data_IF_343005565255
#
_entry.id   IF_343005565255
#
_cell.length_a   1.000
_cell.length_b   1.000
_cell.length_c   1.000
_cell.angle_alpha   90.00
_cell.angle_beta   90.00
_cell.angle_gamma   90.00
#
_symmetry.space_group_name_H-M   'P 1'
#
loop_
_entity.id
_entity.type
_entity.pdbx_description
1 polymer ?
#
# COMPACT_ATOMS: atom_id res chain seq x y z
N UNK A 1 10.26 28.81 -14.20
CA UNK A 1 9.49 28.39 -15.33
C UNK A 1 8.05 28.31 -15.11
N UNK A 2 7.50 28.68 -16.19
CA UNK A 2 5.71 28.28 -16.22
C UNK A 2 5.46 27.00 -16.59
N UNK A 3 4.47 26.54 -16.19
CA UNK A 3 4.71 25.12 -16.71
C UNK A 3 2.92 25.23 -16.84
N UNK A 4 2.41 24.41 -17.62
CA UNK A 4 1.02 24.45 -17.62
C UNK A 4 0.27 23.12 -17.69
N UNK A 5 -0.22 22.69 -16.68
CA UNK A 5 -1.37 21.62 -16.16
C UNK A 5 -1.56 20.53 -17.03
N UNK A 6 -2.04 19.10 -17.32
CA UNK A 6 -3.07 18.81 -17.59
C UNK A 6 -4.74 19.30 -17.56
N UNK A 7 -4.59 20.49 -16.42
CA UNK A 7 -6.06 20.84 -16.49
C UNK A 7 -6.46 22.23 -16.87
N UNK A 8 -5.43 22.31 -17.78
CA UNK A 8 -5.20 23.57 -18.26
C UNK A 8 -4.61 24.87 -16.91
N UNK A 9 -4.15 24.40 -15.73
CA UNK A 9 -3.71 25.61 -14.81
C UNK A 9 -2.59 26.06 -14.85
N UNK A 10 -1.70 26.59 -14.54
CA UNK A 10 -0.66 27.28 -14.89
C UNK A 10 0.13 27.42 -13.10
N UNK A 11 1.14 26.45 -13.29
CA UNK A 11 2.19 26.36 -12.40
C UNK A 11 3.46 27.55 -12.45
N UNK A 12 3.66 28.07 -11.32
CA UNK A 12 4.96 28.45 -11.75
C UNK A 12 5.87 28.12 -11.07
N UNK A 13 7.18 27.66 -11.25
CA UNK A 13 8.16 26.78 -10.21
C UNK A 13 9.60 27.87 -10.39
N UNK A 14 10.31 27.39 -9.19
CA UNK A 14 11.81 28.29 -9.74
C UNK A 14 12.16 27.22 -10.28
N UNK A 15 12.52 25.68 -10.42
CA UNK A 15 12.98 24.76 -11.00
C UNK A 15 12.37 24.37 -12.54
N UNK A 16 13.39 24.81 -13.19
CA UNK A 16 13.15 24.62 -14.60
C UNK A 16 13.89 23.37 -14.94
N UNK A 17 13.54 22.17 -15.57
CA UNK A 17 14.34 20.75 -15.89
C UNK A 17 14.21 19.69 -14.95
N UNK A 18 14.04 18.69 -15.85
CA UNK A 18 13.20 17.01 -14.63
C UNK A 18 14.07 16.52 -14.27
N UNK A 19 14.46 17.55 -13.09
CA UNK A 19 15.47 16.80 -12.24
C UNK A 19 14.37 16.34 -11.31
N UNK A 20 14.37 14.42 -10.35
CA UNK A 20 13.79 14.33 -9.64
C UNK A 20 14.22 14.73 -8.57
N UNK A 21 12.77 15.44 -7.85
CA UNK A 21 12.90 15.91 -6.48
C UNK A 21 13.84 14.83 -5.94
N UNK A 22 15.31 15.24 -4.96
CA UNK A 22 15.34 14.43 -4.43
C UNK A 22 14.99 14.39 -2.78
N UNK A 23 14.47 13.70 -1.73
CA UNK A 23 14.33 13.82 -0.84
C UNK A 23 14.70 12.77 0.41
N UNK A 24 15.80 12.82 1.40
CA UNK A 24 16.06 12.06 1.92
C UNK A 24 15.71 12.50 3.72
N UNK A 25 15.55 11.15 4.23
CA UNK A 25 14.87 11.60 5.65
C UNK A 25 16.03 10.08 6.39
N UNK A 26 16.29 10.77 7.30
CA UNK A 26 16.87 10.24 8.21
C UNK A 26 16.49 9.89 9.58
N UNK A 27 16.41 8.47 10.29
CA UNK A 27 16.03 8.31 11.37
C UNK A 27 17.37 7.57 12.69
N UNK A 28 17.10 8.58 13.77
CA UNK A 28 18.39 8.30 14.80
C UNK A 28 17.61 6.63 15.04
N UNK A 29 18.49 5.58 15.24
CA UNK A 29 17.60 4.27 16.03
C UNK A 29 18.92 3.76 16.95
N UNK A 30 18.22 3.13 18.06
CA UNK A 30 18.91 2.70 19.00
C UNK A 30 18.17 1.84 19.71
N UNK A 31 19.11 1.48 21.11
CA UNK A 31 18.61 -0.51 21.76
C UNK A 31 16.90 0.36 22.11
N UNK A 32 16.56 1.44 22.80
CA UNK A 32 15.09 1.43 22.70
C UNK A 32 14.33 2.13 22.08
N UNK A 33 14.63 1.65 20.64
CA UNK A 33 13.43 2.37 19.63
C UNK A 33 12.49 1.11 19.52
N UNK A 34 11.32 1.36 19.33
CA UNK A 34 10.47 0.60 19.32
C UNK A 34 9.71 -0.18 17.92
N UNK A 35 9.93 -0.99 17.39
CA UNK A 35 9.69 -1.80 16.44
C UNK A 35 8.70 -1.32 15.46
N UNK A 36 7.49 -1.14 16.14
CA UNK A 36 6.02 -0.85 15.40
C UNK A 36 6.08 0.45 15.14
N UNK A 37 6.69 1.46 15.99
CA UNK A 37 6.81 2.72 16.04
C UNK A 37 7.82 3.28 14.82
N UNK A 38 9.22 2.25 14.48
CA UNK A 38 9.91 2.20 13.64
C UNK A 38 9.40 2.02 12.41
N UNK A 39 8.43 0.81 12.22
CA UNK A 39 7.98 0.61 11.05
C UNK A 39 7.30 1.74 10.54
N UNK A 40 6.51 2.19 11.04
CA UNK A 40 5.16 3.18 11.31
C UNK A 40 5.87 4.53 10.73
N UNK A 41 7.32 4.39 10.78
CA UNK A 41 8.16 5.96 10.33
C UNK A 41 8.58 5.57 8.95
N UNK A 42 9.11 4.11 8.86
CA UNK A 42 9.36 4.00 7.28
C UNK A 42 8.23 3.88 6.35
N UNK A 43 7.05 3.69 6.83
CA UNK A 43 5.69 4.00 6.05
C UNK A 43 5.80 4.90 5.40
N UNK A 44 5.56 6.04 6.90
CA UNK A 44 5.02 7.31 6.91
C UNK A 44 6.14 7.88 5.67
N UNK A 45 7.57 7.44 6.03
CA UNK A 45 8.80 7.79 4.71
C UNK A 45 8.45 7.90 3.46
N UNK A 46 7.99 6.99 2.91
CA UNK A 46 7.85 6.01 1.92
C UNK A 46 6.47 6.65 1.21
N UNK A 47 5.23 6.20 1.98
CA UNK A 47 4.03 7.73 1.04
C UNK A 47 4.72 8.46 1.45
N UNK A 48 5.18 9.69 2.47
CA UNK A 48 5.67 10.77 1.75
C UNK A 48 6.30 11.45 1.12
N UNK A 49 6.41 10.03 0.09
CA UNK A 49 7.55 10.37 -1.29
C UNK A 49 9.16 10.82 -1.00
N UNK A 50 9.12 10.66 -0.24
CA UNK A 50 10.80 10.25 0.19
C UNK A 50 11.83 9.70 -0.98
N UNK A 51 12.73 9.88 -1.50
CA UNK A 51 13.65 9.04 -2.35
C UNK A 51 14.63 8.42 -1.43
N UNK A 52 14.76 9.03 -0.49
CA UNK A 52 16.27 7.78 0.21
C UNK A 52 16.06 7.78 1.73
N UNK A 53 15.76 6.87 2.47
CA UNK A 53 15.91 6.81 3.81
C UNK A 53 16.82 6.04 4.77
N UNK A 54 17.68 6.77 5.64
CA UNK A 54 18.88 6.55 6.13
C UNK A 54 18.45 6.34 7.85
N UNK A 55 18.97 4.93 8.07
CA UNK A 55 18.72 4.62 9.72
C UNK A 55 20.11 4.70 10.59
N UNK A 56 20.74 5.52 11.31
CA UNK A 56 21.67 5.48 11.55
C UNK A 56 21.89 5.17 13.30
N UNK A 57 22.90 4.56 13.88
CA UNK A 57 23.13 4.57 15.02
C UNK A 57 24.14 4.82 15.76
N UNK A 58 24.36 5.82 17.06
CA UNK A 58 25.63 6.21 17.45
C UNK A 58 26.71 5.15 17.67
N UNK A 59 26.23 3.69 17.91
CA UNK A 59 27.12 2.64 17.82
C UNK A 59 26.49 1.35 16.62
N UNK A 60 26.14 0.00 17.17
CA UNK A 60 25.71 -0.98 16.01
C UNK A 60 24.41 -1.02 16.11
N UNK A 61 24.07 -1.07 15.11
CA UNK A 61 22.45 -1.11 14.73
C UNK A 61 21.61 -2.46 15.72
N UNK A 62 21.11 -2.46 16.47
CA UNK A 62 20.07 -3.31 16.74
C UNK A 62 19.74 -4.34 15.72
N UNK A 63 19.59 -5.52 15.78
CA UNK A 63 19.39 -6.81 15.19
C UNK A 63 18.13 -6.48 14.81
N UNK A 64 17.36 -6.20 15.57
CA UNK A 64 15.49 -6.44 14.77
C UNK A 64 15.23 -4.94 14.03
N UNK A 65 16.55 -4.17 13.95
CA UNK A 65 16.61 -2.57 12.47
C UNK A 65 16.56 -3.57 11.49
N UNK A 66 17.62 -4.77 11.23
CA UNK A 66 17.87 -5.02 9.71
C UNK A 66 17.04 -5.86 9.31
N UNK A 67 15.95 -7.04 10.43
CA UNK A 67 14.87 -7.75 10.33
C UNK A 67 13.47 -6.53 9.98
N UNK A 68 13.59 -5.62 10.31
CA UNK A 68 12.61 -4.76 10.22
C UNK A 68 12.87 -3.83 8.55
N UNK A 69 13.83 -3.17 8.11
CA UNK A 69 14.05 -2.99 6.96
C UNK A 69 13.89 -4.05 6.01
N UNK A 70 14.51 -5.40 5.75
CA UNK A 70 14.05 -6.60 4.86
C UNK A 70 12.34 -6.54 5.06
N UNK A 71 11.48 -6.63 6.20
CA UNK A 71 10.30 -6.87 6.23
C UNK A 71 10.00 -5.42 5.28
N UNK A 72 10.55 -4.27 5.65
CA UNK A 72 9.73 -2.93 5.09
C UNK A 72 9.82 -3.03 3.50
N UNK A 73 10.93 -3.13 2.96
CA UNK A 73 11.15 -3.45 1.58
C UNK A 73 10.43 -4.21 0.69
N UNK A 74 10.32 -5.47 1.34
CA UNK A 74 9.21 -6.27 0.89
C UNK A 74 8.25 -5.83 1.18
N UNK A 75 7.30 -5.41 1.83
CA UNK A 75 6.29 -4.30 1.57
C UNK A 75 5.86 -3.11 0.75
N UNK A 76 7.39 -2.27 0.88
CA UNK A 76 6.79 -1.27 -0.13
C UNK A 76 7.74 -1.29 -1.28
N UNK A 77 6.83 -1.25 -2.51
CA UNK A 77 7.21 -1.33 -4.10
C UNK A 77 7.94 -0.45 -3.91
N UNK A 78 9.46 -0.81 -5.00
CA UNK A 78 10.45 0.14 -5.51
C UNK A 78 11.41 0.25 -4.37
N UNK A 79 11.31 0.10 -3.41
CA UNK A 79 12.24 0.36 -1.98
C UNK A 79 13.54 -0.71 -1.57
N UNK A 80 14.72 -0.31 -1.66
CA UNK A 80 15.71 -1.26 -1.69
C UNK A 80 16.82 -0.66 -1.06
N UNK A 81 17.49 -1.35 -0.70
CA UNK A 81 18.66 -1.22 0.39
C UNK A 81 19.83 -1.56 -0.21
N UNK A 82 20.64 0.00 -0.33
CA UNK A 82 21.46 0.21 -1.18
C UNK A 82 22.60 0.30 -0.64
N UNK A 83 23.04 0.15 0.61
CA UNK A 83 24.18 0.33 1.85
C UNK A 83 23.84 -0.05 2.87
N UNK A 84 24.65 -0.67 3.22
CA UNK A 84 24.92 -1.11 4.86
C UNK A 84 25.92 -1.35 5.24
N UNK A 85 26.05 -1.09 6.93
CA UNK A 85 26.95 -0.82 7.48
C UNK A 85 26.59 -1.91 9.17
N UNK A 86 27.73 -1.63 10.03
CA UNK A 86 27.43 -2.11 11.39
C UNK A 86 26.76 -0.89 12.03
N UNK A 87 26.79 0.30 11.33
CA UNK A 87 25.72 1.85 12.06
C UNK A 87 25.02 2.07 10.93
N UNK A 88 24.23 2.20 9.91
CA UNK A 88 23.90 2.47 9.32
C UNK A 88 23.15 1.69 8.18
N UNK A 89 21.94 2.21 7.63
CA UNK A 89 21.32 1.48 6.54
C UNK A 89 20.84 1.95 5.80
N UNK A 90 21.23 2.53 4.75
CA UNK A 90 20.80 2.96 3.24
C UNK A 90 19.35 2.71 2.65
N UNK A 91 18.38 2.71 2.17
CA UNK A 91 17.38 2.46 1.83
C UNK A 91 17.15 3.51 0.08
N UNK A 92 17.25 3.01 -1.05
CA UNK A 92 16.66 4.25 -1.82
C UNK A 92 15.28 3.51 -2.11
N UNK A 93 14.53 4.67 -3.00
CA UNK A 93 13.32 4.48 -4.24
C UNK A 93 14.14 4.15 -5.90
N UNK A 94 13.88 3.06 -6.05
CA UNK A 94 14.52 2.27 -7.57
C UNK A 94 12.93 2.60 -8.47
N UNK A 95 11.96 2.96 -8.10
CA UNK A 95 10.87 2.74 -8.98
C UNK A 95 10.49 4.25 -9.32
N UNK A 96 10.32 3.58 -10.67
CA UNK A 96 9.80 5.13 -11.78
C UNK A 96 8.11 5.22 -11.71
N UNK A 97 7.80 6.00 -10.96
CA UNK A 97 5.96 5.82 -10.61
C UNK A 97 5.60 6.34 -11.73
N UNK A 98 6.12 6.44 -13.09
CA UNK A 98 5.27 6.50 -14.42
C UNK A 98 5.21 5.34 -14.65
N UNK A 99 5.59 4.60 -14.22
CA UNK A 99 5.70 3.04 -15.20
C UNK A 99 4.69 1.88 -14.72
N UNK A 100 4.14 2.79 -13.48
CA UNK A 100 2.66 1.95 -12.38
C UNK A 100 1.50 3.02 -12.59
N UNK A 101 0.63 3.05 -14.00
CA UNK A 101 -0.33 3.86 -13.84
C UNK A 101 -1.67 3.43 -12.79
N UNK A 102 -2.04 4.82 -12.17
CA UNK A 102 -2.73 4.73 -11.17
C UNK A 102 -4.14 3.15 -11.32
N UNK A 103 -4.41 3.04 -12.80
CA UNK A 103 -5.85 2.69 -13.33
C UNK A 103 -5.19 1.21 -13.16
N UNK A 104 -4.37 0.54 -13.50
CA UNK A 104 -3.74 -0.60 -13.55
C UNK A 104 -3.59 -0.45 -11.94
N UNK A 105 -3.05 -0.08 -11.60
CA UNK A 105 -2.99 -0.56 -9.97
C UNK A 105 -4.26 -0.48 -8.91
N UNK A 106 -5.07 -0.04 -9.17
CA UNK A 106 -6.68 -0.07 -8.98
C UNK A 106 -6.90 -1.07 -9.44
N UNK A 107 -7.09 -1.51 -10.97
CA UNK A 107 -7.70 -3.15 -11.23
C UNK A 107 -6.95 -3.67 -10.74
N UNK A 108 -6.01 -4.00 -10.11
CA UNK A 108 -4.97 -5.11 -9.48
C UNK A 108 -5.35 -5.45 -8.34
N UNK A 109 -5.97 -3.71 -7.55
CA UNK A 109 -6.50 -4.36 -5.76
C UNK A 109 -7.76 -4.58 -6.16
N UNK A 110 -8.57 -4.08 -7.08
CA UNK A 110 -10.06 -4.78 -7.23
C UNK A 110 -10.64 -6.20 -7.18
N UNK A 111 -9.45 -6.97 -8.19
CA UNK A 111 -9.56 -8.15 -8.46
C UNK A 111 -9.16 -9.01 -7.05
N UNK A 112 -7.92 -8.50 -6.40
CA UNK A 112 -7.87 -9.35 -5.34
C UNK A 112 -9.09 -8.98 -4.39
N UNK A 113 -9.23 -7.75 -3.88
CA UNK A 113 -10.46 -7.84 -3.16
C UNK A 113 -11.29 -8.92 -3.09
N UNK A 114 -11.62 -8.63 -4.50
CA UNK A 114 -13.20 -9.39 -5.19
C UNK A 114 -13.01 -10.92 -4.79
N UNK A 115 -11.81 -11.03 -4.85
CA UNK A 115 -11.12 -12.42 -5.07
C UNK A 115 -11.46 -12.92 -3.35
N UNK A 116 -10.59 -12.02 -2.68
CA UNK A 116 -10.18 -12.59 -1.14
C UNK A 116 -12.21 -12.56 -0.45
N UNK A 117 -12.73 -11.55 -1.11
CA UNK A 117 -14.09 -11.91 -0.19
C UNK A 117 -15.10 -13.23 -0.45
N UNK A 118 -14.80 -14.02 -2.53
CA UNK A 118 -15.11 -14.74 -2.67
C UNK A 118 -14.77 -16.31 -1.84
N UNK A 119 -13.32 -15.89 -1.79
CA UNK A 119 -12.74 -17.18 -0.97
C UNK A 119 -12.75 -16.84 0.43
N UNK A 120 -12.93 -16.05 1.62
CA UNK A 120 -13.32 -15.65 2.71
C UNK A 120 -14.92 -16.15 3.29
N UNK A 121 -16.00 -16.41 1.59
CA UNK A 121 -17.01 -16.66 1.89
C UNK A 121 -16.78 -18.24 2.06
N UNK A 122 -16.47 -18.74 0.68
CA UNK A 122 -16.43 -20.09 0.91
C UNK A 122 -15.44 -20.77 1.57
N UNK A 123 -14.30 -20.24 2.27
CA UNK A 123 -13.84 -20.63 3.53
C UNK A 123 -14.53 -20.66 4.89
N UNK A 124 -15.65 -20.16 5.20
CA UNK A 124 -16.54 -19.94 6.45
C UNK A 124 -17.31 -21.58 6.15
N UNK A 125 -18.40 -21.59 4.73
CA UNK A 125 -18.57 -22.38 4.51
C UNK A 125 -18.32 -23.91 4.12
N UNK A 126 -17.26 -24.16 3.87
CA UNK A 126 -16.30 -25.07 3.69
C UNK A 126 -15.56 -25.58 4.79
N UNK A 127 -15.78 -24.64 5.83
CA UNK A 127 -14.59 -25.02 6.92
C UNK A 127 -13.18 -25.10 6.81
N UNK A 128 -12.56 -24.22 5.61
CA UNK A 128 -11.20 -24.52 5.07
C UNK A 128 -10.72 -23.25 5.77
N UNK A 129 -9.79 -23.92 6.77
CA UNK A 129 -8.39 -23.16 7.46
C UNK A 129 -7.68 -22.74 6.63
N UNK A 130 -7.09 -23.54 5.61
CA UNK A 130 -6.42 -23.13 4.56
C UNK A 130 -6.50 -22.04 3.38
N UNK A 131 -7.84 -22.29 2.94
CA UNK A 131 -7.97 -21.31 1.83
C UNK A 131 -8.59 -19.82 2.91
N UNK A 132 -8.69 -19.55 4.44
CA UNK A 132 -8.70 -18.64 5.19
C UNK A 132 -7.50 -17.35 5.51
N UNK A 133 -6.66 -19.19 5.63
CA UNK A 133 -4.77 -18.08 5.66
C UNK A 133 -4.67 -17.54 4.38
N UNK A 134 -4.82 -17.81 3.41
CA UNK A 134 -4.46 -17.67 1.71
C UNK A 134 -4.94 -16.28 1.48
N UNK A 135 -6.34 -16.17 2.12
CA UNK A 135 -7.30 -14.70 1.99
C UNK A 135 -6.33 -13.78 3.04
N UNK A 136 -6.40 -14.33 4.11
CA UNK A 136 -5.39 -13.43 5.19
C UNK A 136 -4.03 -12.81 4.61
N UNK A 137 -3.35 -13.84 3.64
CA UNK A 137 -2.24 -13.68 3.03
C UNK A 137 -1.88 -12.24 2.15
N UNK A 138 -3.10 -12.82 1.25
CA UNK A 138 -3.16 -11.96 0.52
C UNK A 138 -3.68 -10.44 0.57
N UNK A 139 -3.95 -10.01 1.94
CA UNK A 139 -4.11 -8.60 2.56
C UNK A 139 -2.95 -7.40 2.42
N UNK A 140 -1.80 -8.50 2.47
CA UNK A 140 -0.45 -7.53 2.61
C UNK A 140 -0.48 -7.11 1.08
N UNK A 141 -0.71 -7.97 0.21
CA UNK A 141 -0.70 -7.30 -1.35
C UNK A 141 -1.38 -5.82 -1.51
N UNK A 142 -2.76 -6.03 -1.08
CA UNK A 142 -3.38 -5.13 -0.97
C UNK A 142 -3.08 -3.42 -0.57
N UNK A 143 -2.39 -4.05 0.57
CA UNK A 143 -1.47 -2.71 1.07
C UNK A 143 -0.65 -1.93 0.17
N UNK A 144 -0.17 -3.12 -0.13
CA UNK A 144 1.45 -2.67 -1.14
C UNK A 144 0.73 -1.72 -1.68
N UNK A 145 -0.27 -2.37 -2.80
CA UNK A 145 -0.70 -1.17 -3.61
C UNK A 145 -1.56 -0.25 -3.02
N UNK A 146 -1.87 -0.27 -2.28
CA UNK A 146 -2.75 1.13 -1.65
C UNK A 146 -1.57 2.13 -1.45
N UNK A 147 -0.68 1.66 -0.60
CA UNK A 147 0.90 2.81 -0.32
C UNK A 147 1.46 2.96 -1.57
N UNK A 148 1.51 2.35 -2.43
CA UNK A 148 1.95 2.94 -3.67
C UNK A 148 1.07 4.18 -4.41
N UNK A 149 -0.09 3.58 -3.96
CA UNK A 149 -1.63 5.03 -4.75
C UNK A 149 -1.18 6.10 -3.70
N UNK A 150 -0.70 5.92 -2.84
CA UNK A 150 -0.62 6.93 -1.66
C UNK A 150 0.19 7.56 -2.01
N UNK A 151 1.63 7.01 -2.08
CA UNK A 151 2.80 7.31 -2.61
C UNK A 151 2.75 8.55 -3.38
N UNK A 152 2.24 7.73 -4.86
CA UNK A 152 1.96 8.63 -6.13
C UNK A 152 0.88 9.73 -6.14
N UNK A 153 0.29 9.77 -5.52
CA UNK A 153 -0.81 10.74 -4.76
C UNK A 153 0.21 12.16 -4.27
N UNK A 154 0.55 11.61 -3.00
CA UNK A 154 1.73 12.73 -2.60
C UNK A 154 3.09 13.48 -3.25
N UNK A 155 3.81 12.42 -4.37
CA UNK A 155 4.76 13.26 -5.52
C UNK A 155 3.64 13.66 -6.42
N UNK A 156 2.83 13.83 -6.81
CA UNK A 156 2.34 14.23 -8.31
C UNK A 156 1.91 15.89 -7.50
N UNK A 157 1.64 16.10 -6.13
CA UNK A 157 1.59 17.32 -5.80
C UNK A 157 2.80 18.05 -5.34
N UNK A 158 4.15 17.27 -5.05
CA UNK A 158 5.05 17.95 -4.82
C UNK A 158 6.31 18.33 -6.07
N UNK A 159 5.87 17.41 -7.42
CA UNK A 159 6.44 17.06 -8.61
C UNK A 159 5.35 17.32 -9.55
N UNK A 160 5.37 18.58 -10.07
CA UNK A 160 4.30 18.53 -11.42
C UNK A 160 4.74 18.24 -12.59
N UNK A 161 6.50 17.92 -12.82
CA UNK A 161 6.98 16.69 -13.76
C UNK A 161 6.31 15.56 -13.68
N UNK A 162 6.06 14.86 -12.61
CA UNK A 162 5.83 13.65 -12.73
C UNK A 162 4.37 14.05 -12.81
N UNK A 163 3.30 14.79 -12.45
CA UNK A 163 1.99 15.02 -12.48
C UNK A 163 1.76 14.52 -14.35
N UNK A 164 2.51 15.92 -15.04
CA UNK A 164 2.76 15.76 -16.96
C UNK A 164 3.17 14.41 -17.50
N UNK A 165 4.13 13.92 -16.52
CA UNK A 165 4.49 12.26 -17.29
C UNK A 165 3.49 11.31 -17.16
N UNK A 166 2.72 11.40 -16.00
CA UNK A 166 1.64 10.78 -16.02
C UNK A 166 0.44 10.97 -16.13
N UNK A 167 0.36 12.33 -17.08
CA UNK A 167 -0.94 12.78 -17.44
C UNK A 167 -1.63 12.98 -16.82
N UNK A 168 -1.52 12.54 -15.08
CA UNK A 168 -2.70 12.82 -13.98
C UNK A 168 -2.56 14.39 -13.70
N UNK A 169 -3.74 15.01 -13.18
CA UNK A 169 -3.81 15.63 -12.61
C UNK A 169 -4.14 16.13 -10.90
N UNK A 170 -3.02 17.11 -10.48
CA UNK A 170 -3.22 16.50 -9.04
C UNK A 170 -5.12 16.18 -8.32
N UNK A 171 -5.76 17.12 -9.05
CA UNK A 171 -7.23 16.36 -8.65
C UNK A 171 -7.35 14.96 -8.77
N UNK A 172 -7.37 14.34 -9.86
CA UNK A 172 -7.42 13.07 -10.21
C UNK A 172 -6.65 11.92 -9.47
N UNK A 173 -5.71 12.37 -8.85
CA UNK A 173 -4.74 11.66 -8.43
C UNK A 173 -5.28 11.52 -7.21
N UNK A 174 -6.11 12.31 -6.08
CA UNK A 174 -6.08 12.63 -5.09
C UNK A 174 -7.77 11.48 -4.92
N UNK A 175 -8.45 11.09 -6.12
CA UNK A 175 -9.40 10.73 -6.34
C UNK A 175 -9.27 9.22 -6.27
N UNK A 176 -7.84 8.82 -7.28
CA UNK A 176 -7.01 7.37 -7.52
C UNK A 176 -6.96 6.83 -5.66
N UNK A 177 -6.47 8.02 -4.88
CA UNK A 177 -6.01 7.67 -3.74
C UNK A 177 -7.31 7.22 -3.04
N UNK A 178 -8.54 7.97 -2.72
CA UNK A 178 -9.47 7.99 -2.61
C UNK A 178 -10.30 6.39 -3.03
N UNK A 179 -10.48 5.82 -3.93
CA UNK A 179 -11.06 5.09 -4.56
C UNK A 179 -9.96 4.02 -3.63
N UNK A 180 -8.47 4.46 -4.10
CA UNK A 180 -7.88 2.71 -3.23
C UNK A 180 -8.23 2.49 -1.67
N UNK A 181 -8.45 3.74 -1.07
CA UNK A 181 -8.58 3.18 0.15
C UNK A 181 -9.93 2.34 0.25
N UNK A 182 -11.09 2.72 -0.18
CA UNK A 182 -12.29 2.15 -0.41
C UNK A 182 -12.07 0.84 -0.69
N UNK A 183 -11.30 0.27 -1.22
CA UNK A 183 -11.02 -0.91 -1.96
C UNK A 183 -9.66 -1.87 -1.16
N UNK A 184 -8.83 -1.20 -0.24
CA UNK A 184 -8.30 -1.45 0.86
C UNK A 184 -9.30 -2.24 1.62
N UNK A 185 -10.19 -1.00 2.21
CA UNK A 185 -11.40 -1.34 3.20
C UNK A 185 -12.55 -2.49 2.82
N UNK A 186 -12.39 -2.83 1.47
CA UNK A 186 -13.29 -3.83 1.48
C UNK A 186 -12.08 -5.62 1.64
N UNK A 187 -11.32 -5.17 0.54
CA UNK A 187 -10.41 -6.15 1.07
C UNK A 187 -9.67 -6.58 3.30
N UNK A 188 -9.86 -5.45 3.77
CA UNK A 188 -9.66 -5.47 5.47
C UNK A 188 -11.29 -6.48 5.78
N UNK A 189 -12.42 -6.27 5.06
CA UNK A 189 -13.55 -6.63 5.83
C UNK A 189 -13.42 -8.53 5.22
N UNK A 190 -12.71 -8.74 4.13
CA UNK A 190 -12.76 -9.78 3.62
C UNK A 190 -11.62 -10.61 4.54
N UNK A 191 -10.43 -10.34 4.86
CA UNK A 191 -9.76 -10.66 6.04
C UNK A 191 -10.33 -10.77 6.83
N UNK A 192 -11.38 -10.48 7.68
CA UNK A 192 -11.48 -10.08 9.25
C UNK A 192 -12.74 -11.49 8.93
N UNK A 193 -13.84 -11.63 8.02
CA UNK A 193 -14.24 -12.75 7.70
C UNK A 193 -13.15 -14.26 7.83
N UNK A 194 -12.03 -13.89 7.03
CA UNK A 194 -11.62 -15.60 7.22
C UNK A 194 -10.63 -15.43 7.78
N UNK A 195 -10.56 -14.62 9.10
CA UNK A 195 -10.16 -14.46 10.54
C UNK A 195 -11.22 -15.19 11.61
N UNK A 196 -13.05 -14.81 11.14
CA UNK A 196 -14.09 -15.75 11.70
C UNK A 196 -13.67 -16.89 11.22
N UNK A 197 -13.82 -17.55 9.79
CA UNK A 197 -13.87 -18.78 9.52
C UNK A 197 -12.78 -19.80 9.90
N UNK A 198 -11.72 -18.68 10.57
CA UNK A 198 -10.26 -20.12 11.07
C UNK A 198 -11.14 -20.15 12.78
N UNK A 199 -11.69 -19.02 13.59
CA UNK A 199 -12.13 -19.67 14.97
C UNK A 199 -13.73 -20.09 14.97
N UNK A 200 -14.46 -20.03 14.01
CA UNK A 200 -15.61 -20.69 14.12
C UNK A 200 -15.55 -22.05 13.30
N UNK A 201 -14.13 -22.91 13.18
CA UNK A 201 -14.23 -23.95 12.80
C UNK A 201 -14.71 -24.89 13.87
N UNK A 202 -14.70 -24.64 14.93
CA UNK A 202 -15.13 -25.29 16.32
C UNK A 202 -16.31 -25.40 16.30
N UNK A 203 -17.33 -24.50 15.59
CA UNK A 203 -18.90 -24.19 16.45
C UNK A 203 -19.71 -23.67 14.57
N UNK A 204 -20.52 -25.16 14.38
CA UNK A 204 -21.59 -24.85 13.29
C UNK A 204 -21.93 -23.68 13.05
N UNK A 205 -21.88 -22.72 12.42
CA UNK A 205 -22.72 -21.47 12.28
C UNK A 205 -24.10 -21.70 10.93
N UNK A 206 -25.40 -21.69 11.67
CA UNK A 206 -26.80 -21.95 11.34
C UNK A 206 -26.40 -22.23 9.76
N UNK A 207 -26.93 -22.92 9.18
CA UNK A 207 -26.72 -22.77 7.87
C UNK A 207 -27.67 -21.67 6.99
N UNK A 208 -29.15 -21.47 7.78
CA UNK A 208 -29.41 -20.09 7.42
C UNK A 208 -28.83 -18.79 7.85
N UNK A 209 -27.91 -18.74 8.37
CA UNK A 209 -27.06 -17.55 8.42
C UNK A 209 -25.90 -17.26 7.19
N UNK A 210 -25.26 -18.16 6.75
CA UNK A 210 -24.60 -18.41 5.96
C UNK A 210 -25.09 -17.98 5.02
N UNK A 211 -26.23 -18.77 4.63
CA UNK A 211 -27.52 -18.40 3.02
C UNK A 211 -27.99 -16.76 3.01
N UNK A 212 -27.71 -16.29 4.14
CA UNK A 212 -28.18 -14.47 4.46
C UNK A 212 -26.52 -14.21 3.80
N UNK A 213 -25.40 -14.34 4.83
CA UNK A 213 -24.17 -13.85 4.38
C UNK A 213 -23.94 -13.84 2.86
N UNK A 214 -24.11 -15.19 2.32
CA UNK A 214 -23.94 -15.35 0.88
C UNK A 214 -24.61 -14.25 0.08
N UNK A 215 -25.95 -14.34 0.10
CA UNK A 215 -26.83 -13.01 -0.19
C UNK A 215 -25.88 -11.74 -0.33
N UNK A 216 -25.91 -11.42 0.81
CA UNK A 216 -25.36 -10.25 0.74
C UNK A 216 -24.05 -10.00 0.47
N UNK A 217 -22.74 -10.93 0.61
CA UNK A 217 -21.91 -11.08 -0.20
C UNK A 217 -21.97 -10.91 -1.35
N UNK A 218 -22.81 -11.56 -2.33
CA UNK A 218 -22.99 -11.50 -3.88
C UNK A 218 -23.38 -10.32 -4.43
N UNK A 219 -24.61 -9.86 -3.43
CA UNK A 219 -24.97 -8.18 -4.06
C UNK A 219 -23.92 -7.49 -3.48
N UNK A 220 -22.90 -6.99 -2.31
CA UNK A 220 -22.03 -6.58 -2.52
C UNK A 220 -20.62 -6.60 -3.48
N UNK A 221 -20.19 -7.56 -4.16
CA UNK A 221 -19.78 -8.28 -5.08
C UNK A 221 -19.99 -7.54 -6.54
N UNK A 222 -21.35 -7.40 -6.89
CA UNK A 222 -22.18 -7.04 -7.82
C UNK A 222 -22.17 -5.28 -7.90
N UNK A 223 -22.08 -4.82 -6.47
CA UNK A 223 -22.01 -3.32 -6.71
C UNK A 223 -20.72 -2.76 -6.69
N UNK A 224 -19.59 -3.67 -6.19
CA UNK A 224 -18.39 -3.31 -6.21
C UNK A 224 -18.20 -3.26 -7.70
N UNK A 225 -18.18 -4.55 -8.13
CA UNK A 225 -17.65 -4.63 -10.01
C UNK A 225 -18.45 -3.90 -10.94
N UNK A 226 -19.62 -3.32 -10.79
CA UNK A 226 -20.16 -2.36 -11.09
C UNK A 226 -20.03 -0.76 -11.39
N UNK A 227 -18.63 -0.93 -9.98
CA UNK A 227 -18.22 0.66 -9.59
C UNK A 227 -16.57 1.17 -10.46
N UNK A 228 -16.73 -0.14 -10.93
CA UNK A 228 -14.77 -0.13 -11.68
C UNK A 228 -14.70 -0.61 -12.93
#
# INVERSE_FOLDING_TARGET
>A
GLIVQPDGSLLITPKIGGESIHRVRVFEVGASTDRTYLLRLLVGAYVAGFTAIHLEAKGRLPPFVRQLVREFTQMAIGQEVVGETDSSIVIKDLLNPAEMPFENTIKRMHLLARGMQQDAMAAIRGHDAALARDVVARDTEVDRLHWLVARQDNLIVIDAALSRRMGIPVNQAAYYFQVSRIVERIADHATRVAHNATALSDREAGAAMLDVMDEASALALEIFSESM
#
